data_IF_241377254331
#
_entry.id   IF_241377254331
#
_cell.length_a   1.000
_cell.length_b   1.000
_cell.length_c   1.000
_cell.angle_alpha   90.00
_cell.angle_beta   90.00
_cell.angle_gamma   90.00
#
_symmetry.space_group_name_H-M   'P 1'
#
loop_
_entity.id
_entity.type
_entity.pdbx_description
1 polymer ?
#
# COMPACT_ATOMS: atom_id res chain seq x y z
N UNK A 1 15.20 -7.09 -7.69
CA UNK A 1 14.80 -8.14 -8.23
C UNK A 1 13.96 -9.26 -7.31
N UNK A 2 13.14 -9.71 -7.56
CA UNK A 2 12.23 -10.62 -6.54
C UNK A 2 12.64 -11.73 -7.02
N UNK A 3 12.96 -12.72 -5.96
CA UNK A 3 13.85 -13.76 -6.06
C UNK A 3 12.36 -14.88 -7.05
N UNK A 4 13.41 -16.06 -7.47
CA UNK A 4 12.59 -16.51 -8.62
C UNK A 4 11.07 -17.33 -8.16
N UNK A 5 11.36 -18.00 -6.88
CA UNK A 5 10.04 -18.70 -6.21
C UNK A 5 8.57 -17.39 -5.74
N UNK A 6 9.14 -16.35 -5.24
CA UNK A 6 7.96 -15.23 -5.69
C UNK A 6 7.27 -14.92 -6.36
N UNK A 7 8.41 -14.77 -7.62
CA UNK A 7 8.17 -14.02 -9.05
C UNK A 7 6.68 -15.37 -9.72
N UNK A 8 7.37 -17.08 -9.08
CA UNK A 8 6.33 -17.79 -9.63
C UNK A 8 4.56 -18.14 -8.68
N UNK A 9 4.80 -17.61 -7.40
CA UNK A 9 4.16 -17.57 -6.77
C UNK A 9 2.83 -16.35 -7.09
N UNK A 10 3.91 -15.33 -7.30
CA UNK A 10 2.84 -14.16 -8.13
C UNK A 10 2.35 -14.27 -9.23
N UNK A 11 2.74 -14.45 -10.11
CA UNK A 11 2.41 -15.37 -11.57
C UNK A 11 1.20 -16.43 -11.12
N UNK A 12 1.32 -16.97 -10.30
CA UNK A 12 -0.01 -18.54 -10.60
C UNK A 12 -1.22 -17.16 -9.37
N UNK A 13 -0.80 -16.16 -8.60
CA UNK A 13 -2.09 -15.75 -7.84
C UNK A 13 -2.86 -14.97 -8.99
N UNK A 14 -2.11 -13.83 -10.21
CA UNK A 14 -2.31 -13.64 -10.87
C UNK A 14 -3.31 -14.34 -12.28
N UNK A 15 -2.96 -15.71 -12.73
CA UNK A 15 -3.47 -16.25 -13.07
C UNK A 15 -4.52 -17.24 -12.96
N UNK A 16 -5.33 -17.08 -11.59
CA UNK A 16 -6.59 -17.38 -11.08
C UNK A 16 -7.40 -16.42 -10.69
N UNK A 17 -6.75 -14.57 -11.39
CA UNK A 17 -7.75 -13.76 -11.43
C UNK A 17 -8.77 -14.23 -12.81
N UNK A 18 -9.77 -13.09 -12.51
CA UNK A 18 -10.71 -12.81 -13.67
C UNK A 18 -10.81 -11.40 -13.77
N UNK A 19 -10.26 -11.69 -15.53
CA UNK A 19 -10.16 -9.86 -15.91
C UNK A 19 -11.08 -9.09 -16.05
N UNK A 20 -11.98 -9.20 -15.78
CA UNK A 20 -13.30 -8.06 -15.65
C UNK A 20 -13.26 -7.72 -14.07
N UNK A 21 -12.76 -8.34 -12.99
CA UNK A 21 -12.21 -7.48 -11.65
C UNK A 21 -11.36 -6.39 -11.56
N UNK A 22 -9.91 -6.92 -12.63
CA UNK A 22 -9.00 -5.74 -12.83
C UNK A 22 -9.31 -4.91 -13.57
N UNK A 23 -10.73 -4.52 -14.84
CA UNK A 23 -11.24 -3.52 -15.35
C UNK A 23 -12.56 -2.85 -14.38
N UNK A 24 -12.91 -3.57 -13.53
CA UNK A 24 -13.73 -2.79 -12.10
C UNK A 24 -12.80 -2.12 -11.70
N UNK A 25 -11.69 -3.13 -10.95
CA UNK A 25 -10.73 -1.92 -9.60
C UNK A 25 -9.89 -0.44 -11.29
N UNK A 26 -10.18 -0.85 -12.42
CA UNK A 26 -9.24 1.25 -12.86
C UNK A 26 -10.64 1.52 -13.23
N UNK A 27 -11.80 1.08 -13.73
CA UNK A 27 -12.90 2.30 -13.09
C UNK A 27 -13.10 2.55 -11.85
N UNK A 28 -12.85 2.18 -10.75
CA UNK A 28 -13.18 2.43 -9.62
C UNK A 28 -11.85 3.81 -9.06
N UNK A 29 -10.86 3.42 -9.46
CA UNK A 29 -9.88 4.12 -9.11
C UNK A 29 -9.49 5.52 -10.22
N UNK A 30 -10.11 5.28 -11.79
CA UNK A 30 -10.23 6.33 -12.69
C UNK A 30 -11.46 7.34 -12.08
N UNK A 31 -12.77 6.66 -11.93
CA UNK A 31 -14.05 7.28 -12.68
C UNK A 31 -14.72 7.49 -10.98
N UNK A 32 -14.74 6.70 -10.33
CA UNK A 32 -16.09 6.82 -9.45
C UNK A 32 -15.26 7.02 -7.38
N UNK A 33 -13.78 7.07 -7.34
CA UNK A 33 -13.07 7.33 -6.02
C UNK A 33 -12.30 8.34 -6.38
N UNK A 34 -12.16 9.62 -5.67
CA UNK A 34 -10.99 10.35 -5.38
C UNK A 34 -10.82 10.11 -3.63
N UNK A 35 -9.81 9.68 -3.08
CA UNK A 35 -9.64 9.97 -1.76
C UNK A 35 -9.76 11.30 -1.19
N UNK A 36 -9.34 12.46 -1.98
CA UNK A 36 -8.69 13.42 -1.53
C UNK A 36 -10.25 14.47 -1.11
N UNK A 37 -11.31 13.94 -1.34
CA UNK A 37 -12.58 14.89 -1.41
C UNK A 37 -13.04 14.26 -0.07
N UNK A 38 -12.60 13.20 0.29
CA UNK A 38 -13.35 12.29 1.85
C UNK A 38 -12.21 12.35 3.12
N UNK A 39 -10.49 12.31 2.40
CA UNK A 39 -9.67 11.98 3.88
C UNK A 39 -10.03 12.48 4.71
N UNK A 40 -10.06 13.94 5.17
CA UNK A 40 -10.35 14.74 5.68
C UNK A 40 -11.63 14.42 6.88
N UNK A 41 -12.66 13.43 6.53
CA UNK A 41 -13.53 12.77 7.37
C UNK A 41 -13.07 12.11 8.22
N UNK A 42 -11.83 11.39 8.03
CA UNK A 42 -11.38 10.34 8.66
C UNK A 42 -10.37 10.27 10.17
N UNK A 43 -11.45 10.01 11.02
CA UNK A 43 -11.50 10.77 12.15
C UNK A 43 -10.47 9.99 12.83
N UNK A 44 -9.00 9.97 13.14
CA UNK A 44 -8.07 9.29 13.62
C UNK A 44 -7.93 9.02 15.00
N UNK A 45 -8.87 9.64 15.88
CA UNK A 45 -8.79 9.50 17.08
C UNK A 45 -9.28 7.95 17.28
N UNK A 46 -10.38 7.73 16.34
CA UNK A 46 -11.47 6.36 16.46
C UNK A 46 -10.49 5.29 15.56
N UNK A 47 -9.69 5.51 15.06
CA UNK A 47 -8.94 4.31 13.92
C UNK A 47 -7.74 5.31 13.51
N UNK A 48 -6.67 4.21 13.76
CA UNK A 48 -5.20 4.54 13.04
C UNK A 48 -5.08 4.48 12.12
N UNK A 49 -4.54 5.56 11.27
CA UNK A 49 -3.95 5.21 9.97
C UNK A 49 -1.95 5.11 9.88
N UNK A 50 -1.97 4.28 9.15
CA UNK A 50 -0.62 4.23 8.99
C UNK A 50 -0.24 3.79 6.81
N UNK A 51 0.62 4.94 6.52
CA UNK A 51 0.49 4.56 5.36
C UNK A 51 1.94 4.19 4.96
N UNK A 52 2.26 3.34 4.33
CA UNK A 52 3.88 2.55 4.00
C UNK A 52 3.79 2.23 2.37
N UNK A 53 4.27 3.39 2.02
CA UNK A 53 4.83 3.28 0.30
C UNK A 53 5.89 2.73 -0.06
N UNK A 54 6.09 2.12 -0.72
CA UNK A 54 7.59 1.76 -1.79
C UNK A 54 8.06 2.36 -2.91
N UNK A 55 9.39 2.16 -2.42
CA UNK A 55 10.30 3.13 -3.38
C UNK A 55 9.96 2.87 -4.75
N UNK A 56 9.47 1.48 -5.44
CA UNK A 56 9.58 1.31 -6.31
C UNK A 56 8.18 0.99 -7.55
N UNK A 57 7.53 1.41 -6.11
CA UNK A 57 5.84 1.26 -6.70
C UNK A 57 5.63 2.21 -7.65
N UNK A 58 4.66 1.86 -8.95
CA UNK A 58 4.80 2.78 -9.84
C UNK A 58 3.07 2.98 -10.02
N UNK A 59 2.44 2.73 -9.71
CA UNK A 59 0.96 2.90 -9.38
C UNK A 59 0.56 3.53 -7.91
N UNK A 60 1.06 2.94 -6.89
CA UNK A 60 1.10 3.91 -5.16
C UNK A 60 2.18 3.94 -4.86
N UNK A 61 2.65 5.54 -5.94
CA UNK A 61 4.17 5.93 -5.37
C UNK A 61 4.58 6.81 -3.72
N UNK A 62 5.42 6.69 -3.69
CA UNK A 62 5.60 7.55 -2.69
C UNK A 62 4.77 9.13 -2.38
N UNK A 63 5.25 9.65 -3.53
CA UNK A 63 4.43 11.03 -3.78
C UNK A 63 2.79 10.98 -3.70
N UNK A 64 2.03 10.11 -3.76
CA UNK A 64 0.81 9.63 -3.43
C UNK A 64 0.58 9.08 -2.18
N UNK A 65 1.76 8.39 -1.44
CA UNK A 65 0.83 8.11 0.25
C UNK A 65 1.63 9.51 0.92
N UNK A 66 2.57 10.17 0.18
CA UNK A 66 2.58 11.49 1.03
C UNK A 66 2.13 12.55 1.04
N UNK A 67 0.86 12.95 -0.12
CA UNK A 67 -0.32 13.35 -0.53
C UNK A 67 -1.86 12.76 0.49
N UNK A 68 -1.98 11.66 0.72
CA UNK A 68 -2.56 10.82 1.64
C UNK A 68 -2.40 11.37 2.74
N UNK A 69 -1.34 10.94 3.11
CA UNK A 69 -0.81 11.27 4.67
C UNK A 69 -1.04 12.87 5.05
N UNK A 70 -1.01 13.97 3.98
CA UNK A 70 -1.53 15.19 4.60
C UNK A 70 -2.68 15.26 4.32
N UNK A 71 -3.26 14.67 3.83
CA UNK A 71 -4.83 14.68 3.51
C UNK A 71 -5.80 14.29 5.05
N UNK A 72 -5.11 12.97 5.30
CA UNK A 72 -5.74 12.67 6.78
C UNK A 72 -4.71 12.91 8.00
N UNK A 73 -5.20 14.07 8.64
CA UNK A 73 -4.81 14.67 10.01
C UNK A 73 -4.72 13.28 10.62
N UNK A 74 -3.71 13.41 11.39
CA UNK A 74 -3.10 12.41 12.69
C UNK A 74 -2.77 10.51 12.30
N UNK A 75 -2.59 10.51 10.60
CA UNK A 75 -1.96 9.54 10.15
C UNK A 75 -0.77 9.40 10.44
N UNK A 76 0.28 8.18 10.65
CA UNK A 76 1.57 8.30 10.00
C UNK A 76 1.82 7.81 8.30
N UNK A 77 3.31 8.31 8.00
CA UNK A 77 3.34 8.06 6.52
C UNK A 77 5.05 7.71 6.74
N UNK A 78 5.54 6.62 5.73
CA UNK A 78 6.80 5.89 5.24
C UNK A 78 7.04 5.42 4.45
N UNK A 79 8.02 5.77 3.40
CA UNK A 79 8.90 5.60 2.66
C UNK A 79 9.66 3.93 2.66
N UNK A 80 8.91 3.05 2.24
CA UNK A 80 9.86 1.95 2.80
C UNK A 80 10.84 1.55 1.23
N UNK A 81 12.09 1.61 1.71
CA UNK A 81 13.09 1.51 0.62
C UNK A 81 13.56 0.08 -0.11
N UNK A 82 13.66 -0.53 -1.14
CA UNK A 82 14.14 -1.55 -1.51
C UNK A 82 13.28 -2.34 -1.89
N UNK A 83 12.19 -1.97 -1.70
CA UNK A 83 10.77 -2.91 -2.42
C UNK A 83 9.89 -1.75 -3.32
N UNK A 84 9.30 -2.52 -4.21
CA UNK A 84 7.84 -2.01 -5.16
C UNK A 84 7.11 -2.34 -4.60
N UNK A 85 6.04 -2.34 -6.09
CA UNK A 85 4.21 -3.12 -5.63
C UNK A 85 3.84 -4.04 -4.67
N UNK A 86 4.73 -5.23 -4.64
CA UNK A 86 4.27 -6.36 -3.96
C UNK A 86 5.73 -6.89 -2.97
N UNK A 87 6.18 -5.51 -2.01
CA UNK A 87 7.08 -5.92 -0.92
C UNK A 87 7.21 -6.95 -0.17
N UNK A 88 5.90 -8.05 0.11
CA UNK A 88 6.12 -9.22 0.88
C UNK A 88 6.97 -10.34 -0.18
N UNK A 89 6.44 -10.16 -1.83
CA UNK A 89 7.18 -11.02 -2.92
C UNK A 89 8.44 -10.60 -3.25
N UNK A 90 9.08 -9.01 -3.43
CA UNK A 90 10.23 -8.67 -3.84
C UNK A 90 11.31 -8.87 -2.97
N UNK A 91 10.91 -8.24 -1.73
CA UNK A 91 11.88 -7.96 -0.65
C UNK A 91 11.45 -8.25 0.82
N UNK A 92 11.05 -9.47 0.78
CA UNK A 92 10.21 -9.63 2.11
C UNK A 92 10.81 -9.10 3.31
N UNK A 93 12.21 -9.67 3.52
CA UNK A 93 13.49 -8.98 4.96
C UNK A 93 13.05 -7.59 5.03
N UNK A 94 13.43 -6.83 3.61
CA UNK A 94 13.15 -4.82 4.08
C UNK A 94 12.04 -4.66 4.12
N UNK A 95 10.46 -5.70 3.38
CA UNK A 95 9.53 -5.18 3.89
C UNK A 95 8.94 -5.37 5.57
N UNK A 96 9.38 -6.63 6.17
CA UNK A 96 9.13 -6.81 7.34
C UNK A 96 10.12 -5.70 8.64
N UNK A 97 11.00 -5.26 7.99
CA UNK A 97 11.95 -4.05 8.69
C UNK A 97 10.71 -2.60 8.77
N UNK A 98 10.06 -2.59 7.86
CA UNK A 98 8.95 -1.45 8.13
C UNK A 98 7.67 -2.02 9.00
N UNK A 99 7.46 -3.30 8.77
CA UNK A 99 6.08 -3.53 8.64
C UNK A 99 5.56 -3.83 10.07
N UNK A 100 7.02 -4.63 10.50
CA UNK A 100 6.72 -4.41 12.19
C UNK A 100 6.70 -4.19 13.27
N UNK A 101 7.53 -3.04 13.42
CA UNK A 101 7.59 -1.79 14.11
C UNK A 101 6.26 -1.10 13.84
N UNK A 102 5.02 -1.01 12.33
CA UNK A 102 4.21 -0.14 12.23
C UNK A 102 3.43 -1.13 13.09
N UNK A 103 2.88 -2.46 13.19
CA UNK A 103 2.38 -3.51 13.69
C UNK A 103 2.74 -3.22 15.62
N UNK A 104 3.97 -2.85 15.86
CA UNK A 104 3.97 -3.04 17.45
C UNK A 104 3.18 -1.85 17.63
N UNK A 105 3.33 -0.79 16.68
CA UNK A 105 2.43 0.62 17.38
C UNK A 105 1.86 0.39 17.53
N UNK A 106 0.73 -0.33 16.84
CA UNK A 106 -0.75 -0.68 16.42
C UNK A 106 -1.16 -1.17 17.59
N UNK A 107 -0.71 -2.34 18.33
CA UNK A 107 -0.74 -3.04 19.41
C UNK A 107 -0.29 -2.67 20.86
N UNK A 108 0.17 -1.08 21.07
CA UNK A 108 0.80 -0.68 21.73
C UNK A 108 -0.76 0.56 21.82
N UNK A 109 -0.90 0.71 20.74
CA UNK A 109 -2.09 2.14 20.97
C UNK A 109 -3.32 1.60 22.02
#
# INVERSE_FOLDING_TARGET
>A
TSPKRYRKETSYVYSCGWPPVFLGDLNYYLEDYDLTTVAGEIDTNRVGVHILSAEYDCSGTAELGQAAHQAIAGSTFQEMKNVGHFPMSENPKAFLEYLLPTLDRIAAA
#
